data_IF_615450461971
#
_entry.id   IF_615450461971
#
_cell.length_a   1.000
_cell.length_b   1.000
_cell.length_c   1.000
_cell.angle_alpha   90.00
_cell.angle_beta   90.00
_cell.angle_gamma   90.00
#
_symmetry.space_group_name_H-M   'P 1'
#
loop_
_entity.id
_entity.type
_entity.pdbx_description
1 polymer ?
#
# COMPACT_ATOMS: atom_id res chain seq x y z
N UNK A 1 16.54 9.38 4.15
CA UNK A 1 17.59 8.65 4.93
C UNK A 1 17.09 7.20 5.68
N UNK A 2 16.31 7.57 6.76
CA UNK A 2 15.79 6.62 7.43
C UNK A 2 14.95 5.77 6.71
N UNK A 3 13.41 5.99 5.78
CA UNK A 3 13.21 5.13 5.30
C UNK A 3 13.88 3.98 4.09
N UNK A 4 14.53 4.49 3.72
CA UNK A 4 15.80 3.55 3.27
C UNK A 4 16.64 2.45 4.25
N UNK A 5 16.80 3.08 5.22
CA UNK A 5 17.83 1.75 6.45
C UNK A 5 16.38 1.23 6.84
N UNK A 6 15.01 1.44 6.96
CA UNK A 6 14.20 0.74 7.51
C UNK A 6 13.90 -0.31 6.70
N UNK A 7 13.46 0.10 5.45
CA UNK A 7 13.47 -0.93 4.20
C UNK A 7 14.61 -2.05 3.80
N UNK A 8 15.49 -1.47 4.41
CA UNK A 8 16.90 -2.66 4.17
C UNK A 8 17.08 -3.30 5.66
N UNK A 9 16.48 -3.44 6.48
CA UNK A 9 15.85 -3.75 7.90
C UNK A 9 15.13 -4.67 7.11
N UNK A 10 14.33 -4.67 7.17
CA UNK A 10 12.92 -5.43 6.64
C UNK A 10 13.38 -6.33 5.60
N UNK A 11 14.05 -6.23 4.27
CA UNK A 11 14.33 -6.43 3.49
C UNK A 11 15.40 -7.69 4.42
N UNK A 12 16.44 -7.61 4.72
CA UNK A 12 16.84 -8.11 5.39
C UNK A 12 16.72 -9.35 6.58
N UNK A 13 14.91 -9.22 6.87
CA UNK A 13 14.38 -9.89 7.95
C UNK A 13 14.22 -9.30 9.38
N UNK A 14 15.05 -8.33 9.38
CA UNK A 14 15.68 -7.77 10.63
C UNK A 14 14.54 -6.93 11.25
N UNK A 15 13.48 -6.66 10.98
CA UNK A 15 11.99 -5.83 11.05
C UNK A 15 11.42 -6.28 11.11
N UNK A 16 10.07 -6.55 12.06
CA UNK A 16 8.69 -6.85 11.87
C UNK A 16 7.59 -5.66 11.93
N UNK A 17 6.52 -5.84 11.35
CA UNK A 17 5.32 -5.21 12.32
C UNK A 17 4.63 -5.83 13.92
N UNK A 18 3.94 -5.14 14.12
CA UNK A 18 3.68 -5.53 15.55
C UNK A 18 2.05 -6.78 14.95
N UNK A 19 2.11 -8.20 15.98
CA UNK A 19 0.85 -8.65 15.55
C UNK A 19 -0.16 -8.05 15.88
N UNK A 20 -0.84 -7.84 14.89
CA UNK A 20 -2.43 -7.23 15.23
C UNK A 20 -3.36 -8.43 14.00
N UNK A 21 -4.73 -8.17 14.53
CA UNK A 21 -5.69 -8.63 13.86
C UNK A 21 -5.85 -8.55 12.32
N UNK A 22 -5.54 -7.61 11.99
CA UNK A 22 -5.42 -7.24 10.45
C UNK A 22 -3.72 -7.83 9.90
N UNK A 23 -3.12 -8.57 10.07
CA UNK A 23 -2.12 -9.00 9.73
C UNK A 23 -2.17 -10.54 9.37
N UNK A 24 -2.09 -10.89 8.77
CA UNK A 24 -1.60 -12.61 8.40
C UNK A 24 -0.95 -13.48 9.33
N UNK A 25 -1.74 -14.63 9.76
CA UNK A 25 -0.28 -15.66 10.02
C UNK A 25 0.33 -16.07 8.90
N UNK A 26 1.58 -16.76 9.99
CA UNK A 26 2.26 -17.80 8.60
C UNK A 26 2.00 -18.50 7.94
N UNK A 27 1.99 -18.66 6.87
CA UNK A 27 1.61 -19.74 5.78
C UNK A 27 0.11 -19.00 4.84
N UNK A 28 -0.18 -17.55 5.33
CA UNK A 28 -1.44 -16.80 5.14
C UNK A 28 -1.33 -16.79 3.30
N UNK A 29 0.27 -16.85 2.42
CA UNK A 29 -0.07 -16.66 1.48
C UNK A 29 -0.29 -18.64 0.69
N UNK A 30 -0.86 -19.28 1.33
CA UNK A 30 -1.15 -20.59 0.54
C UNK A 30 -2.31 -21.02 0.93
N UNK A 31 -3.11 -19.62 1.69
CA UNK A 31 -4.84 -19.70 2.07
C UNK A 31 -5.67 -19.39 1.22
N UNK A 32 -6.72 -19.70 0.95
CA UNK A 32 -7.74 -19.10 -0.18
C UNK A 32 -7.93 -17.43 0.60
N UNK A 33 -8.00 -16.82 -0.86
CA UNK A 33 -8.46 -15.34 -0.54
C UNK A 33 -9.49 -14.75 -1.06
N UNK A 34 -10.05 -14.04 0.06
CA UNK A 34 -11.39 -13.33 -0.31
C UNK A 34 -11.06 -12.06 -0.79
N UNK A 35 -11.81 -11.49 -2.38
CA UNK A 35 -11.90 -10.34 -2.68
C UNK A 35 -12.75 -9.37 -2.11
N UNK A 36 -12.43 -8.09 -1.39
CA UNK A 36 -13.94 -7.14 -1.02
C UNK A 36 -13.57 -6.00 -2.09
N UNK A 37 -14.70 -5.67 -2.45
CA UNK A 37 -14.60 -4.25 -3.39
C UNK A 37 -15.85 -3.31 -2.59
N UNK A 38 -15.28 -1.38 -2.50
CA UNK A 38 -15.92 -0.61 -2.34
C UNK A 38 -15.42 0.72 -3.00
N UNK A 39 -16.84 1.44 -3.29
CA UNK A 39 -17.24 2.55 -4.61
C UNK A 39 -17.11 3.60 -3.76
N UNK A 40 -16.50 4.93 -3.88
CA UNK A 40 -16.54 6.18 -3.78
C UNK A 40 -16.88 6.88 -4.65
N UNK A 41 -18.08 7.98 -4.80
CA UNK A 41 -18.65 8.65 -5.81
C UNK A 41 -17.39 9.72 -6.40
N UNK A 42 -16.88 9.94 -7.40
CA UNK A 42 -15.92 10.13 -7.42
C UNK A 42 -15.68 12.14 -7.41
N UNK A 43 -17.17 12.76 -7.47
CA UNK A 43 -17.70 13.96 -6.95
C UNK A 43 -16.84 14.14 -5.49
N UNK A 44 -17.48 13.24 -4.79
CA UNK A 44 -17.09 13.21 -3.06
C UNK A 44 -15.62 13.53 -2.70
N UNK A 45 -14.64 12.66 -3.72
CA UNK A 45 -13.14 12.63 -3.89
C UNK A 45 -12.92 13.95 -4.56
N UNK A 46 -13.16 13.94 -5.55
CA UNK A 46 -13.05 15.76 -6.17
C UNK A 46 -12.55 16.80 -5.09
N UNK A 47 -14.36 17.07 -4.45
CA UNK A 47 -14.12 18.05 -4.06
C UNK A 47 -13.48 17.66 -2.02
N UNK A 48 -13.08 16.80 -1.82
CA UNK A 48 -12.00 16.17 -0.63
C UNK A 48 -10.39 16.67 -1.08
N UNK A 49 -10.23 16.45 -1.78
CA UNK A 49 -8.84 16.85 -3.42
C UNK A 49 -8.92 18.29 -3.21
N UNK A 50 -9.73 19.39 -3.80
CA UNK A 50 -10.34 19.77 -4.01
C UNK A 50 -9.73 21.13 -2.33
N UNK A 51 -10.30 20.66 -1.45
CA UNK A 51 -10.04 21.65 0.19
C UNK A 51 -8.97 21.16 0.36
N UNK A 52 -8.01 20.05 0.42
CA UNK A 52 -6.88 19.80 1.00
C UNK A 52 -5.56 19.73 -0.32
N UNK A 53 -5.82 20.37 -1.34
CA UNK A 53 -4.65 20.70 -2.27
C UNK A 53 -4.05 19.01 -2.56
N UNK A 54 -4.79 18.12 -2.36
CA UNK A 54 -4.54 16.66 -2.90
C UNK A 54 -4.38 16.46 -3.94
N UNK A 55 -4.15 15.20 -4.27
CA UNK A 55 -4.68 14.23 -5.33
C UNK A 55 -5.62 12.98 -4.91
N UNK A 56 -6.15 12.75 -6.03
CA UNK A 56 -7.23 11.02 -5.83
C UNK A 56 -6.35 9.96 -4.40
N UNK A 57 -5.30 9.75 -5.35
CA UNK A 57 -4.77 9.00 -4.46
C UNK A 57 -3.87 9.10 -3.02
N UNK A 58 -3.82 10.16 -2.69
CA UNK A 58 -3.58 10.86 -1.19
C UNK A 58 -5.09 11.25 -0.34
N UNK A 59 -6.30 11.03 -1.73
CA UNK A 59 -7.47 10.91 -0.95
C UNK A 59 -7.76 10.02 -0.21
N UNK A 60 -7.33 8.35 -1.15
CA UNK A 60 -7.66 7.34 -1.19
C UNK A 60 -7.14 6.30 0.10
N UNK A 61 -5.62 7.27 -0.03
CA UNK A 61 -4.56 6.16 0.81
C UNK A 61 -5.21 7.04 2.10
N UNK A 62 -5.34 8.73 2.84
CA UNK A 62 -5.82 8.80 3.78
C UNK A 62 -7.27 8.14 4.40
N UNK A 63 -8.31 7.86 3.42
CA UNK A 63 -9.40 7.34 3.91
C UNK A 63 -9.02 5.64 4.60
N UNK A 64 -7.50 5.04 3.54
CA UNK A 64 -7.28 3.85 4.49
C UNK A 64 -6.76 3.60 5.63
N UNK A 65 -5.66 4.93 5.82
CA UNK A 65 -5.43 5.35 7.22
C UNK A 65 -6.24 5.41 8.46
N UNK A 66 -7.31 6.65 7.94
CA UNK A 66 -8.00 6.72 8.82
C UNK A 66 -8.75 5.23 9.12
N UNK A 67 -9.39 4.67 8.15
CA UNK A 67 -10.19 3.14 8.53
C UNK A 67 -9.09 2.28 9.66
N UNK A 68 -8.08 1.77 9.06
CA UNK A 68 -7.25 1.13 9.18
C UNK A 68 -6.73 1.63 10.90
N UNK A 69 -7.07 2.96 11.46
CA UNK A 69 -6.64 3.58 12.73
C UNK A 69 -7.94 3.35 14.03
N UNK A 70 -9.15 3.18 13.29
CA UNK A 70 -10.41 3.16 13.37
C UNK A 70 -10.24 1.45 13.88
N UNK A 71 -10.22 0.95 13.10
CA UNK A 71 -10.39 -0.77 13.24
C UNK A 71 -9.29 -0.95 14.27
N UNK A 72 -8.43 -0.49 13.92
CA UNK A 72 -7.43 -1.30 15.57
C UNK A 72 -7.34 -0.48 16.94
N UNK A 73 -8.33 0.87 16.50
CA UNK A 73 -8.87 0.98 18.39
C UNK A 73 -10.01 0.32 18.78
N UNK A 74 -10.64 -0.02 17.51
CA UNK A 74 -12.00 -0.49 18.07
C UNK A 74 -11.62 -1.87 18.25
N UNK A 75 -10.51 -2.78 17.53
CA UNK A 75 -9.83 -4.51 18.04
C UNK A 75 -8.92 -4.21 19.24
N UNK A 76 -8.67 -3.45 20.21
CA UNK A 76 -8.16 -3.14 21.15
C UNK A 76 -8.92 -3.03 22.30
N UNK A 77 -9.76 -1.79 22.27
CA UNK A 77 -10.72 -1.92 23.20
C UNK A 77 -12.12 -2.51 23.29
N UNK A 78 -12.40 -3.70 22.12
CA UNK A 78 -13.01 -4.76 22.33
C UNK A 78 -12.70 -6.24 23.26
N UNK A 79 -13.40 -6.55 23.84
CA UNK A 79 -12.79 -7.92 24.62
C UNK A 79 -13.47 -8.73 23.38
N UNK A 80 -12.74 -10.00 23.68
CA UNK A 80 -13.02 -11.31 22.76
C UNK A 80 -14.52 -11.41 22.59
N UNK A 81 -15.90 -11.30 23.32
CA UNK A 81 -16.91 -11.63 22.78
C UNK A 81 -18.08 -10.88 22.49
N UNK A 82 -17.23 -9.10 22.05
CA UNK A 82 -17.98 -8.41 21.47
C UNK A 82 -18.23 -8.17 20.27
N UNK A 83 -19.47 -8.33 19.19
CA UNK A 83 -19.29 -8.35 17.98
C UNK A 83 -19.06 -6.99 17.36
N UNK A 84 -17.81 -7.03 16.16
CA UNK A 84 -17.24 -5.53 15.38
C UNK A 84 -18.15 -5.22 14.93
N UNK A 85 -19.50 -5.34 14.75
CA UNK A 85 -20.16 -4.34 14.27
C UNK A 85 -20.95 -3.59 15.45
N UNK A 86 -21.27 -3.77 16.49
CA UNK A 86 -21.70 -3.44 17.77
C UNK A 86 -20.48 -2.17 18.45
N UNK A 87 -19.46 -2.78 18.29
CA UNK A 87 -18.36 -1.96 18.59
C UNK A 87 -17.97 -0.69 17.96
N UNK A 88 -18.02 -1.18 16.59
CA UNK A 88 -17.85 0.10 15.39
C UNK A 88 -19.38 1.63 15.63
N UNK A 89 -20.36 0.91 15.25
CA UNK A 89 -21.49 1.96 15.91
C UNK A 89 -21.15 2.72 16.99
N UNK A 90 -20.98 2.30 18.49
CA UNK A 90 -20.73 3.02 19.89
C UNK A 90 -19.82 3.56 19.56
N UNK A 91 -18.99 3.84 18.61
CA UNK A 91 -18.37 5.06 18.93
C UNK A 91 -16.81 5.37 19.68
N UNK A 92 -16.81 4.01 20.46
CA UNK A 92 -15.80 4.29 21.49
C UNK A 92 -14.69 5.28 21.40
N UNK A 93 -14.53 5.98 22.79
CA UNK A 93 -13.46 6.95 22.80
C UNK A 93 -12.19 6.11 23.07
N UNK A 94 -11.10 5.91 22.76
CA UNK A 94 -10.16 5.33 23.84
C UNK A 94 -9.76 6.09 24.84
N UNK A 95 -9.54 4.86 25.59
CA UNK A 95 -9.10 5.65 26.89
C UNK A 95 -7.57 5.44 27.19
N UNK A 96 -6.74 6.36 28.04
CA UNK A 96 -5.21 6.08 28.24
C UNK A 96 -4.41 5.33 27.71
N UNK A 97 -5.25 3.92 27.72
CA UNK A 97 -4.46 2.68 27.75
C UNK A 97 -4.50 2.19 26.49
N UNK A 98 -5.08 2.03 25.67
CA UNK A 98 -5.14 2.36 24.02
C UNK A 98 -4.37 3.35 23.57
N UNK A 99 -4.78 4.45 23.65
CA UNK A 99 -3.73 5.77 23.00
C UNK A 99 -2.48 4.87 23.59
N UNK A 100 -1.93 5.11 24.22
CA UNK A 100 -0.68 4.10 24.67
C UNK A 100 0.26 3.14 23.90
N UNK A 101 -1.16 2.03 23.88
CA UNK A 101 -0.87 0.60 23.21
C UNK A 101 -0.47 1.19 21.72
N UNK A 102 -1.73 2.17 21.10
CA UNK A 102 -1.60 2.41 19.84
C UNK A 102 -0.42 3.34 19.25
N UNK A 103 0.17 3.83 20.08
CA UNK A 103 1.32 4.63 20.21
C UNK A 103 2.51 3.82 19.72
N UNK A 104 2.50 2.20 20.45
CA UNK A 104 3.84 1.42 19.60
C UNK A 104 3.69 0.43 18.86
N UNK A 105 2.45 0.66 18.24
CA UNK A 105 2.28 -0.35 17.09
C UNK A 105 2.94 0.30 16.41
N UNK A 106 3.90 -0.75 15.37
CA UNK A 106 4.21 -0.18 13.83
C UNK A 106 3.07 -1.39 13.14
N UNK A 107 2.73 -0.60 12.18
CA UNK A 107 2.15 -0.79 10.84
C UNK A 107 2.84 -0.22 9.95
N UNK A 108 3.39 -0.45 8.95
CA UNK A 108 3.70 -0.64 7.77
C UNK A 108 2.84 -0.83 6.52
N UNK A 109 3.07 0.24 5.69
CA UNK A 109 2.57 -0.62 4.20
C UNK A 109 3.72 -0.47 2.92
N UNK A 110 3.56 -1.28 2.35
CA UNK A 110 4.38 -1.47 0.98
C UNK A 110 3.62 -0.24 0.30
N UNK A 111 4.13 0.89 -0.64
CA UNK A 111 3.95 1.19 -1.57
C UNK A 111 4.35 0.56 -3.14
N UNK A 112 3.61 0.33 -3.74
CA UNK A 112 4.17 0.00 -5.10
C UNK A 112 3.56 0.99 -6.17
N UNK A 113 4.57 1.86 -6.40
CA UNK A 113 4.67 2.57 -7.72
C UNK A 113 4.95 2.56 -9.37
N UNK A 114 4.14 2.92 -9.59
CA UNK A 114 4.88 2.74 -11.77
C UNK A 114 6.29 3.05 -11.65
N UNK A 115 6.83 2.61 -12.34
CA UNK A 115 8.33 3.46 -12.84
C UNK A 115 8.14 3.92 -14.10
N UNK A 116 7.30 3.38 -15.16
CA UNK A 116 6.90 3.49 -16.46
C UNK A 116 6.95 5.42 -16.56
N UNK A 117 7.06 5.87 -17.03
CA UNK A 117 6.75 6.95 -17.45
C UNK A 117 5.09 6.87 -17.84
N UNK A 118 4.39 8.05 -17.57
CA UNK A 118 3.20 8.04 -18.01
C UNK A 118 3.56 7.99 -19.83
N UNK A 119 2.82 7.29 -20.62
CA UNK A 119 2.59 7.07 -21.83
C UNK A 119 1.32 6.84 -22.78
N UNK A 120 1.24 7.11 -24.06
CA UNK A 120 -0.05 6.67 -24.50
C UNK A 120 0.23 4.96 -24.64
N UNK A 121 -0.63 4.11 -25.23
CA UNK A 121 -0.39 2.81 -24.92
C UNK A 121 -0.09 3.13 -26.53
N UNK A 122 0.83 1.62 -26.55
CA UNK A 122 2.10 1.66 -27.50
C UNK A 122 1.84 0.14 -27.78
N UNK A 123 2.16 -0.11 -29.38
CA UNK A 123 1.73 -1.76 -29.60
C UNK A 123 2.66 -2.67 -29.19
N UNK A 124 2.65 -3.75 -29.11
CA UNK A 124 3.29 -5.00 -28.61
C UNK A 124 4.52 -5.10 -29.00
N UNK A 125 4.97 -4.88 -30.45
CA UNK A 125 5.87 -5.07 -30.99
C UNK A 125 6.69 -3.67 -30.66
N UNK A 126 6.37 -2.74 -30.42
CA UNK A 126 7.19 -1.35 -30.06
C UNK A 126 7.69 -1.59 -28.49
N UNK A 127 6.71 -1.80 -27.82
CA UNK A 127 7.39 -2.69 -26.60
C UNK A 127 8.27 -3.28 -26.30
N UNK A 128 8.29 -4.29 -27.34
CA UNK A 128 9.48 -5.42 -27.06
C UNK A 128 10.35 -4.78 -27.64
N UNK A 129 10.73 -4.48 -28.56
CA UNK A 129 11.76 -3.74 -29.27
C UNK A 129 13.13 -2.82 -27.86
N UNK A 130 12.94 -2.81 -27.07
CA UNK A 130 13.73 -2.03 -26.00
C UNK A 130 14.20 -1.05 -26.29
N UNK A 131 13.75 -0.30 -27.24
CA UNK A 131 14.45 1.38 -27.54
C UNK A 131 13.24 2.25 -27.33
N UNK A 132 11.96 1.86 -27.11
CA UNK A 132 11.35 2.40 -26.31
C UNK A 132 10.85 3.10 -24.74
N UNK A 133 10.29 4.10 -24.48
CA UNK A 133 10.28 4.56 -23.04
C UNK A 133 9.45 3.71 -22.00
N UNK A 134 8.59 2.98 -22.40
CA UNK A 134 7.63 1.71 -22.32
C UNK A 134 7.94 0.85 -22.56
N UNK A 135 8.95 -0.31 -21.78
CA UNK A 135 9.59 -1.33 -22.06
C UNK A 135 7.98 -2.24 -21.77
N UNK A 136 7.94 -3.49 -22.31
CA UNK A 136 7.07 -4.73 -21.97
C UNK A 136 7.71 -4.98 -20.53
N UNK A 137 6.74 -5.96 -19.74
CA UNK A 137 6.72 -6.38 -18.25
C UNK A 137 6.69 -5.54 -17.13
N UNK A 138 6.79 -6.27 -15.55
CA UNK A 138 6.47 -4.87 -14.83
C UNK A 138 7.21 -4.56 -14.27
N UNK A 139 7.20 -2.70 -14.48
CA UNK A 139 8.42 -2.05 -14.20
C UNK A 139 7.66 -1.12 -12.59
N UNK A 140 7.67 -1.91 -11.52
CA UNK A 140 7.60 -1.02 -10.29
C UNK A 140 8.80 -0.94 -9.69
N UNK A 141 8.39 0.01 -8.80
CA UNK A 141 9.14 0.42 -7.24
C UNK A 141 8.31 -0.26 -6.37
N UNK A 142 8.97 -0.02 -4.94
CA UNK A 142 8.33 -0.01 -3.81
C UNK A 142 8.68 0.77 -2.54
N UNK A 143 8.13 1.58 -1.60
CA UNK A 143 8.89 1.71 -0.70
C UNK A 143 8.02 1.35 0.93
N UNK A 144 8.54 1.36 1.72
CA UNK A 144 7.93 0.94 2.81
C UNK A 144 7.45 2.48 3.82
N UNK A 145 6.29 2.40 3.90
CA UNK A 145 5.87 3.83 4.93
C UNK A 145 4.89 3.27 5.92
N UNK A 146 5.63 4.10 7.19
CA UNK A 146 4.34 3.93 8.75
C UNK A 146 3.29 4.54 7.81
N UNK A 147 2.06 3.60 8.79
CA UNK A 147 0.74 4.33 8.53
C UNK A 147 0.36 4.74 9.98
N UNK A 148 0.30 6.29 9.93
CA UNK A 148 0.23 7.41 10.78
C UNK A 148 -1.08 6.44 11.97
N UNK A 149 -1.14 6.13 13.18
CA UNK A 149 -2.13 6.00 14.25
C UNK A 149 -2.77 6.82 15.29
N UNK A 150 -2.07 8.24 15.18
CA UNK A 150 -2.19 9.08 15.95
C UNK A 150 -3.58 9.51 16.03
N UNK A 151 -4.05 9.89 17.06
CA UNK A 151 -5.67 10.93 16.80
C UNK A 151 -5.32 12.33 16.45
N UNK A 152 -6.70 12.01 15.60
CA UNK A 152 -6.47 13.32 14.86
C UNK A 152 -8.26 13.86 15.27
N UNK A 153 -8.47 15.08 15.38
CA UNK A 153 -9.80 16.04 15.93
C UNK A 153 -10.88 15.81 14.62
N UNK A 154 -9.58 16.32 13.12
CA UNK A 154 -9.95 15.95 11.65
C UNK A 154 -9.82 15.29 11.43
N UNK A 155 -10.56 14.11 10.30
CA UNK A 155 -10.61 13.60 9.88
C UNK A 155 -9.81 13.79 8.29
N UNK A 156 -9.85 14.99 7.83
CA UNK A 156 -9.01 15.46 6.77
C UNK A 156 -7.40 15.56 7.23
N UNK A 157 -6.95 15.81 8.02
CA UNK A 157 -5.84 15.39 8.56
C UNK A 157 -5.21 14.07 7.91
N UNK A 158 -5.66 13.15 8.19
CA UNK A 158 -5.21 11.95 6.97
C UNK A 158 -5.01 11.87 5.99
N UNK A 159 -6.03 13.01 4.97
CA UNK A 159 -5.25 12.89 3.73
C UNK A 159 -4.28 13.84 3.56
N UNK A 160 -3.90 15.11 3.92
CA UNK A 160 -2.72 15.49 4.11
C UNK A 160 -1.23 14.60 4.84
N UNK A 161 -1.94 14.05 5.80
CA UNK A 161 -0.72 12.84 6.58
C UNK A 161 -0.30 11.77 5.21
N UNK A 162 -1.66 11.59 4.53
CA UNK A 162 -1.00 10.73 3.13
C UNK A 162 -0.65 11.06 1.75
N UNK A 163 -0.40 12.23 1.77
CA UNK A 163 0.07 13.21 0.94
C UNK A 163 1.46 13.51 0.62
N UNK A 164 1.79 14.15 2.06
CA UNK A 164 3.38 13.82 2.66
C UNK A 164 3.91 12.82 2.91
N UNK A 165 3.42 11.71 3.20
CA UNK A 165 3.93 10.36 2.90
C UNK A 165 4.62 10.02 1.55
N UNK A 166 3.25 9.98 0.54
CA UNK A 166 3.22 9.74 -1.00
C UNK A 166 4.08 10.75 -1.58
N UNK A 167 4.61 11.84 -1.11
CA UNK A 167 4.61 12.79 -2.03
C UNK A 167 6.78 12.38 -1.86
N UNK A 168 6.93 12.08 -0.62
CA UNK A 168 8.19 11.92 0.07
C UNK A 168 9.00 10.56 -0.28
N UNK A 169 7.74 9.73 -0.77
CA UNK A 169 7.84 8.21 -1.71
C UNK A 169 8.37 8.54 -2.70
N UNK A 170 7.41 9.11 -3.54
CA UNK A 170 7.74 9.67 -4.83
C UNK A 170 9.06 10.79 -5.50
N UNK A 171 9.30 11.32 -4.19
CA UNK A 171 10.75 12.08 -4.13
C UNK A 171 12.07 11.31 -3.52
N UNK A 172 11.76 10.09 -3.06
CA UNK A 172 12.68 10.02 -2.38
C UNK A 172 13.50 9.30 -2.82
N UNK A 173 14.89 9.67 -3.23
CA UNK A 173 16.21 8.46 -3.86
C UNK A 173 16.24 6.81 -3.15
N UNK A 174 15.84 7.05 -2.02
CA UNK A 174 15.49 5.57 -1.57
C UNK A 174 15.15 4.51 -2.61
N UNK A 175 14.27 4.47 -3.74
CA UNK A 175 13.78 4.03 -4.58
C UNK A 175 14.53 3.18 -5.45
N UNK A 176 15.61 4.60 -5.94
CA UNK A 176 16.71 4.09 -6.96
C UNK A 176 17.64 3.14 -5.92
N UNK A 177 18.12 3.60 -4.92
CA UNK A 177 19.24 3.11 -3.67
C UNK A 177 18.77 1.55 -3.12
N UNK A 178 17.06 1.82 -3.22
CA UNK A 178 16.66 -0.05 -3.44
C UNK A 178 16.92 -0.83 -4.33
N UNK A 179 16.47 -0.25 -5.42
CA UNK A 179 16.72 -0.81 -7.25
C UNK A 179 18.09 -1.14 -7.16
N UNK A 180 18.99 -0.12 -6.76
CA UNK A 180 20.73 -0.42 -7.24
C UNK A 180 20.95 -2.10 -6.32
N UNK A 181 20.74 -1.74 -5.13
CA UNK A 181 20.95 -2.69 -4.24
C UNK A 181 20.21 -4.09 -4.41
N UNK A 182 19.06 -3.92 -4.81
CA UNK A 182 18.35 -5.34 -5.19
C UNK A 182 19.29 -6.14 -6.77
N UNK A 183 19.21 -5.24 -7.73
CA UNK A 183 20.31 -5.41 -8.76
C UNK A 183 21.82 -6.13 -8.68
N UNK A 184 22.50 -5.01 -7.35
CA UNK A 184 23.93 -5.71 -6.82
C UNK A 184 23.38 -7.10 -6.61
N UNK A 185 22.54 -7.43 -5.44
CA UNK A 185 22.17 -8.47 -4.93
C UNK A 185 22.02 -9.87 -5.64
N UNK A 186 21.13 -9.65 -7.06
CA UNK A 186 21.02 -10.71 -7.80
C UNK A 186 22.47 -11.05 -8.70
N UNK A 187 22.75 -10.18 -9.12
CA UNK A 187 24.22 -10.29 -9.30
C UNK A 187 25.33 -10.93 -8.24
N UNK A 188 25.43 -10.45 -7.32
CA UNK A 188 26.36 -11.37 -6.47
C UNK A 188 26.16 -12.69 -5.42
N UNK A 189 24.75 -13.04 -5.35
CA UNK A 189 24.26 -13.64 -4.38
C UNK A 189 23.47 -14.39 -4.95
N UNK A 190 22.43 -14.27 -6.65
CA UNK A 190 21.61 -15.01 -7.65
C UNK A 190 19.86 -15.05 -6.77
N UNK A 191 19.46 -15.60 -7.75
CA UNK A 191 17.90 -15.58 -7.75
C UNK A 191 17.38 -15.90 -6.36
N UNK A 192 18.29 -16.62 -5.66
CA UNK A 192 17.64 -17.68 -4.62
C UNK A 192 17.67 -15.97 -3.40
N UNK A 193 18.78 -15.03 -3.29
CA UNK A 193 18.65 -14.46 -2.56
C UNK A 193 17.89 -13.69 -2.43
N UNK A 194 17.70 -12.97 -4.17
CA UNK A 194 16.81 -11.73 -4.44
C UNK A 194 15.16 -12.25 -3.99
N UNK A 195 15.06 -13.64 -4.18
CA UNK A 195 13.48 -14.13 -3.94
C UNK A 195 13.68 -14.06 -2.42
N UNK A 196 14.33 -14.59 -1.68
CA UNK A 196 14.41 -14.47 -0.38
C UNK A 196 14.41 -12.48 0.60
N UNK A 197 14.91 -11.94 -0.58
CA UNK A 197 14.50 -10.53 -0.09
C UNK A 197 13.54 -10.04 -0.56
N UNK A 198 12.80 -10.80 -1.63
CA UNK A 198 10.94 -9.75 -2.08
C UNK A 198 10.15 -10.61 -1.22
N UNK A 199 10.47 -11.66 -0.53
CA UNK A 199 9.67 -12.26 0.59
C UNK A 199 9.67 -11.63 1.94
N UNK A 200 10.87 -11.16 2.38
CA UNK A 200 10.94 -10.61 3.59
C UNK A 200 10.48 -8.86 3.42
N UNK A 201 10.49 -8.49 2.18
CA UNK A 201 9.69 -7.09 1.74
C UNK A 201 8.60 -6.99 2.20
N UNK A 202 7.93 -8.23 1.60
CA UNK A 202 6.04 -8.16 1.45
C UNK A 202 5.82 -8.73 3.22
N UNK A 203 6.65 -9.47 3.37
CA UNK A 203 6.23 -10.61 5.07
C UNK A 203 6.16 -9.83 6.17
N UNK A 204 6.99 -8.95 6.26
CA UNK A 204 7.72 -7.37 7.10
C UNK A 204 6.79 -6.82 7.05
N UNK A 205 5.92 -6.42 6.36
CA UNK A 205 4.82 -5.42 5.96
C UNK A 205 3.68 -5.61 6.47
N UNK A 206 2.37 -5.01 6.92
CA UNK A 206 1.18 -5.29 7.13
C UNK A 206 0.24 -5.35 5.99
N UNK A 207 0.55 -4.49 5.04
CA UNK A 207 -0.48 -4.69 3.91
C UNK A 207 0.31 -4.27 2.46
N UNK A 208 0.16 -4.13 1.59
CA UNK A 208 0.50 -2.98 0.65
C UNK A 208 -0.21 -2.24 -0.57
N UNK A 209 0.05 -1.37 -0.46
CA UNK A 209 -1.24 -0.26 -1.16
C UNK A 209 -0.31 -0.07 -2.79
N UNK A 210 -1.25 -0.29 -3.74
CA UNK A 210 -0.82 0.17 -5.02
C UNK A 210 -1.92 1.02 -5.89
N UNK A 211 -1.08 1.47 -6.43
CA UNK A 211 -2.37 2.50 -7.29
C UNK A 211 -1.53 2.23 -9.12
N UNK A 212 -2.88 2.66 -10.05
CA UNK A 212 -2.65 2.36 -11.23
C UNK A 212 -3.51 4.06 -11.82
N UNK A 213 -3.32 4.69 -12.47
CA UNK A 213 -3.91 5.45 -13.56
C UNK A 213 -4.85 4.63 -14.02
N UNK A 214 -6.05 4.28 -14.54
CA UNK A 214 -6.68 3.41 -15.79
C UNK A 214 -6.34 3.72 -16.88
N UNK A 215 -6.80 3.02 -17.75
CA UNK A 215 -6.16 3.20 -19.07
C UNK A 215 -7.30 4.53 -19.69
N UNK A 216 -7.21 5.25 -20.44
CA UNK A 216 -7.34 6.27 -20.87
C UNK A 216 -8.48 6.59 -22.20
N UNK A 217 -8.13 5.50 -22.65
CA UNK A 217 -9.10 4.47 -23.63
C UNK A 217 -10.01 3.98 -23.19
N UNK A 218 -11.37 3.67 -24.15
CA UNK A 218 -12.22 2.51 -23.43
C UNK A 218 -11.63 1.41 -24.25
N UNK A 219 -11.57 0.61 -23.34
CA UNK A 219 -11.28 -0.83 -24.19
C UNK A 219 -12.47 -1.59 -24.08
N UNK A 220 -12.54 -2.55 -25.01
CA UNK A 220 -13.95 -3.45 -26.14
C UNK A 220 -13.18 -4.88 -25.64
N UNK A 221 -14.07 -5.59 -25.57
CA UNK A 221 -13.26 -7.48 -26.16
C UNK A 221 -14.50 -7.81 -26.86
N UNK A 222 -14.14 -8.42 -27.96
CA UNK A 222 -15.71 -8.85 -29.18
C UNK A 222 -16.74 -7.75 -28.88
N UNK A 223 -16.38 -6.63 -29.53
CA UNK A 223 -16.96 -5.16 -29.47
C UNK A 223 -17.94 -5.00 -28.04
N UNK A 224 -17.59 -5.50 -27.07
CA UNK A 224 -18.22 -5.53 -25.88
C UNK A 224 -17.15 -4.18 -25.07
N UNK A 225 -18.09 -3.22 -24.63
CA UNK A 225 -16.91 -2.10 -23.59
C UNK A 225 -17.19 -2.73 -21.88
N UNK A 226 -15.34 -2.64 -21.69
CA UNK A 226 -15.26 -2.77 -20.60
C UNK A 226 -15.55 -2.06 -19.50
N UNK A 227 -16.65 -1.85 -18.82
CA UNK A 227 -16.93 -0.84 -17.37
C UNK A 227 -16.16 -1.18 -16.41
N UNK A 228 -15.46 -2.23 -15.93
CA UNK A 228 -14.43 -2.50 -14.92
C UNK A 228 -13.30 -3.57 -15.13
N UNK A 229 -12.11 -3.40 -14.61
CA UNK A 229 -11.05 -4.42 -15.09
C UNK A 229 -10.44 -4.38 -14.12
N UNK A 230 -10.02 -4.81 -12.97
CA UNK A 230 -9.01 -5.24 -11.87
C UNK A 230 -8.40 -6.23 -11.75
N UNK A 231 -7.31 -5.85 -11.35
CA UNK A 231 -5.81 -7.01 -10.82
C UNK A 231 -5.69 -7.23 -9.56
N UNK A 232 -5.70 -8.37 -9.11
CA UNK A 232 -5.42 -8.84 -7.91
C UNK A 232 -3.88 -9.67 -7.38
N UNK A 233 -3.15 -9.38 -6.50
CA UNK A 233 -1.76 -10.67 -6.20
C UNK A 233 -2.48 -11.56 -5.40
N UNK A 234 -2.67 -12.51 -5.29
CA UNK A 234 -2.89 -13.65 -4.86
C UNK A 234 -1.33 -14.20 -4.14
N UNK A 235 -1.80 -14.61 -2.87
CA UNK A 235 -0.52 -15.12 -2.05
C UNK A 235 0.99 -14.54 -1.38
N UNK A 236 0.57 -13.11 -1.14
CA UNK A 236 0.98 -12.53 -0.46
C UNK A 236 1.41 -12.66 0.87
N UNK A 237 2.34 -12.62 1.44
CA UNK A 237 2.87 -13.23 3.06
C UNK A 237 3.16 -12.22 3.97
N UNK A 238 2.15 -11.17 3.88
CA UNK A 238 1.51 -10.28 4.62
C UNK A 238 0.32 -10.28 5.70
#
# INVERSE_FOLDING_TARGET
>A
MVDVMDGLLRMMGWKEDSKLPIRGPPGVEYLPVAISSTDFPLADIKQIKTCTGATVNDVLTGIIFCGIRHYLQICLSTGEEQSLHEAYEKRCEPNDIIIKQMKNLRVTSLAMMNKRALAPLKNLEEMMNGNTAVMWGNHFGFLHFSIPLQSVENSLEFVKMAKCILDRCKMSLGMFAITNILGSLGRLKGAQALAKCAYNTIASTTMAISNMIGPAEKIAIDENIIKRFSFFVSGAPH
#
